data_IF_558605554392
#
_entry.id   IF_558605554392
#
_cell.length_a   1.000
_cell.length_b   1.000
_cell.length_c   1.000
_cell.angle_alpha   90.00
_cell.angle_beta   90.00
_cell.angle_gamma   90.00
#
_symmetry.space_group_name_H-M   'P 1'
#
loop_
_entity.id
_entity.type
_entity.pdbx_description
1 polymer ?
#
# COMPACT_ATOMS: atom_id res chain seq x y z
N UNK A 1 4.92 7.75 -3.81
CA UNK A 1 4.17 9.11 -3.40
C UNK A 1 5.49 9.44 -3.64
N UNK A 2 5.86 10.90 -3.95
CA UNK A 2 6.50 12.03 -4.13
C UNK A 2 6.88 13.15 -3.76
N UNK A 3 7.92 13.02 -3.45
CA UNK A 3 8.68 14.09 -2.07
C UNK A 3 9.45 14.72 -2.94
N UNK A 4 9.47 16.25 -2.01
CA UNK A 4 10.40 17.46 -2.94
C UNK A 4 11.72 16.87 -2.04
N UNK A 5 11.73 16.90 -0.77
CA UNK A 5 13.00 16.76 -0.49
C UNK A 5 13.24 14.74 0.10
N UNK A 6 14.61 14.84 -0.11
CA UNK A 6 14.78 13.26 0.80
C UNK A 6 14.07 13.05 2.40
N UNK A 7 13.76 11.79 2.28
CA UNK A 7 13.32 11.22 3.71
C UNK A 7 13.98 10.64 4.43
N UNK A 8 14.10 11.00 5.83
CA UNK A 8 15.17 9.61 6.62
C UNK A 8 14.45 9.06 7.79
N UNK A 9 13.10 8.30 7.06
CA UNK A 9 11.97 7.55 8.11
C UNK A 9 12.41 6.49 7.35
N UNK A 10 12.32 4.73 8.62
CA UNK A 10 11.83 3.73 8.07
C UNK A 10 10.58 3.46 7.59
N UNK A 11 9.62 4.27 7.50
CA UNK A 11 8.19 3.82 6.84
C UNK A 11 8.40 4.20 5.48
N UNK A 12 9.66 4.84 4.98
CA UNK A 12 9.57 4.93 3.56
C UNK A 12 10.85 4.66 2.87
N UNK A 13 10.13 3.48 2.16
CA UNK A 13 10.88 2.74 1.07
C UNK A 13 11.68 3.45 0.20
N UNK A 14 13.00 3.65 -0.16
CA UNK A 14 13.36 4.49 -1.19
C UNK A 14 13.28 3.71 -2.52
N UNK A 15 12.97 4.10 -3.88
CA UNK A 15 13.16 3.40 -4.82
C UNK A 15 13.57 4.16 -6.01
N UNK A 16 14.48 4.72 -5.11
CA UNK A 16 15.99 5.38 -6.46
C UNK A 16 16.83 4.08 -7.24
N UNK A 17 17.34 3.33 -5.97
CA UNK A 17 18.21 2.21 -6.70
C UNK A 17 17.73 1.43 -7.92
N UNK A 18 16.47 2.02 -8.02
CA UNK A 18 15.78 1.10 -9.34
C UNK A 18 15.51 2.14 -10.37
N UNK A 19 16.00 3.13 -10.34
CA UNK A 19 15.99 4.00 -11.80
C UNK A 19 15.07 4.35 -11.50
N UNK A 20 14.01 4.52 -10.65
CA UNK A 20 13.11 5.29 -10.56
C UNK A 20 12.99 6.59 -10.24
N UNK A 21 14.00 7.50 -10.06
CA UNK A 21 14.23 8.44 -9.25
C UNK A 21 14.50 9.78 -10.11
N UNK A 22 13.93 9.47 -11.08
CA UNK A 22 13.73 10.88 -11.59
C UNK A 22 12.61 11.22 -12.62
N UNK A 23 11.18 11.60 -11.95
CA UNK A 23 10.13 12.42 -12.33
C UNK A 23 10.99 13.70 -12.90
N UNK A 24 11.51 13.74 -13.67
CA UNK A 24 11.84 15.32 -14.24
C UNK A 24 10.81 16.12 -14.73
N UNK A 25 10.43 16.58 -13.58
CA UNK A 25 8.93 17.53 -13.91
C UNK A 25 9.10 19.03 -14.52
N UNK A 26 9.80 18.99 -15.99
CA UNK A 26 10.10 19.86 -16.80
C UNK A 26 9.02 21.29 -16.50
N UNK A 27 8.74 21.90 -15.38
CA UNK A 27 7.84 22.96 -15.45
C UNK A 27 8.64 24.24 -16.39
N UNK A 28 8.31 24.96 -17.55
CA UNK A 28 8.62 26.17 -18.41
C UNK A 28 9.58 26.92 -17.85
N UNK A 29 9.31 27.07 -16.34
CA UNK A 29 9.23 28.42 -15.47
C UNK A 29 10.35 28.02 -13.75
N UNK A 30 10.31 26.24 -13.89
CA UNK A 30 11.14 26.48 -12.36
C UNK A 30 12.43 25.67 -12.28
N UNK A 31 13.38 25.89 -11.51
CA UNK A 31 14.68 24.82 -11.55
C UNK A 31 14.00 23.75 -11.91
N UNK A 32 15.11 22.83 -12.58
CA UNK A 32 15.03 21.51 -12.30
C UNK A 32 14.72 20.50 -10.74
N UNK A 33 13.53 20.36 -10.40
CA UNK A 33 13.05 19.76 -8.92
C UNK A 33 13.18 18.62 -9.12
N UNK A 34 14.41 17.82 -9.15
CA UNK A 34 14.24 16.38 -8.32
C UNK A 34 12.96 16.22 -7.24
N UNK A 35 12.26 15.41 -7.57
CA UNK A 35 11.56 14.67 -6.66
C UNK A 35 11.83 13.09 -6.24
N UNK A 36 11.56 12.84 -4.92
CA UNK A 36 11.98 11.39 -4.69
C UNK A 36 11.46 10.58 -4.35
N UNK A 37 10.92 9.52 -4.82
CA UNK A 37 9.69 8.55 -5.07
C UNK A 37 10.28 7.81 -3.56
N UNK A 38 9.13 7.29 -3.12
CA UNK A 38 8.93 6.79 -1.79
C UNK A 38 7.56 5.57 -2.19
N UNK A 39 7.67 4.55 -1.68
CA UNK A 39 6.66 3.41 -1.18
C UNK A 39 6.71 3.46 -0.05
N UNK A 40 5.39 3.45 0.82
CA UNK A 40 4.94 2.87 2.48
C UNK A 40 4.47 1.53 2.08
N UNK A 41 4.04 1.25 3.67
CA UNK A 41 3.69 -0.71 3.20
C UNK A 41 2.86 -0.36 4.95
N UNK A 42 2.07 -1.36 4.38
CA UNK A 42 1.19 -0.89 6.13
C UNK A 42 -0.04 0.43 6.15
N UNK A 43 -0.79 0.54 6.94
CA UNK A 43 -1.97 1.25 6.48
C UNK A 43 -0.79 2.30 7.68
N UNK A 44 -0.82 3.57 6.91
CA UNK A 44 -0.76 4.91 7.12
C UNK A 44 -1.06 5.65 7.41
N UNK A 45 -1.30 6.77 8.62
CA UNK A 45 -2.18 7.67 9.01
C UNK A 45 -1.95 8.92 8.40
N UNK A 46 -2.62 9.76 8.45
CA UNK A 46 -2.39 11.02 7.83
C UNK A 46 -1.27 12.06 8.15
N UNK A 47 -1.13 11.66 9.50
CA UNK A 47 0.04 12.81 10.30
C UNK A 47 1.55 11.86 10.59
N UNK A 48 1.96 10.61 9.77
CA UNK A 48 2.77 9.99 9.19
C UNK A 48 3.30 10.48 8.01
N UNK A 49 2.88 11.11 6.91
CA UNK A 49 3.01 11.85 5.60
C UNK A 49 3.71 13.34 6.35
N UNK A 50 5.43 13.48 5.54
CA UNK A 50 6.22 14.11 5.95
C UNK A 50 5.86 15.45 5.32
N UNK A 51 5.88 16.64 5.46
CA UNK A 51 6.03 17.69 4.56
C UNK A 51 6.43 17.77 3.52
N UNK A 52 5.61 18.18 2.49
CA UNK A 52 6.26 18.53 0.84
C UNK A 52 5.78 17.31 0.29
N UNK A 53 5.87 16.40 0.73
CA UNK A 53 5.21 14.71 -0.03
C UNK A 53 3.77 14.79 0.00
N UNK A 54 3.64 14.23 -1.19
CA UNK A 54 2.13 13.92 -1.74
C UNK A 54 1.91 12.26 -2.22
N UNK A 55 0.87 12.00 -2.23
CA UNK A 55 0.47 10.59 -2.42
C UNK A 55 -0.16 10.13 -3.70
N UNK A 56 0.93 9.69 -4.79
CA UNK A 56 0.37 9.42 -5.90
C UNK A 56 -0.36 8.35 -6.30
N UNK A 57 -0.41 7.41 -5.07
CA UNK A 57 -0.93 6.16 -6.10
C UNK A 57 -1.27 4.82 -4.96
N UNK A 58 -2.04 4.56 -4.43
CA UNK A 58 -2.82 3.18 -3.59
C UNK A 58 -2.75 2.15 -4.39
N UNK A 59 -2.43 0.99 -3.88
CA UNK A 59 -2.67 -0.42 -4.07
C UNK A 59 -3.17 -1.25 -2.94
N UNK A 60 -3.98 -2.16 -3.87
CA UNK A 60 -4.21 -3.01 -2.52
C UNK A 60 -3.61 -4.13 -2.70
N UNK A 61 -3.12 -4.95 -1.47
CA UNK A 61 -2.13 -6.02 -1.94
C UNK A 61 -2.52 -7.25 -1.36
N UNK A 62 -2.25 -8.44 -1.35
CA UNK A 62 -2.25 -9.41 -1.03
C UNK A 62 -2.47 -9.63 0.69
N UNK A 63 -3.05 -10.01 1.15
CA UNK A 63 -2.97 -10.17 3.22
C UNK A 63 -1.89 -11.16 3.34
N UNK A 64 -0.80 -10.50 3.63
CA UNK A 64 0.29 -10.93 4.05
C UNK A 64 1.15 -10.22 5.42
N UNK A 65 2.11 -10.29 6.08
CA UNK A 65 2.88 -9.47 6.95
C UNK A 65 4.03 -8.53 5.70
N UNK A 66 3.49 -6.80 5.94
CA UNK A 66 4.41 -5.95 5.24
C UNK A 66 5.03 -5.17 6.14
N UNK A 67 5.86 -5.91 7.14
CA UNK A 67 6.62 -5.16 8.09
C UNK A 67 8.11 -5.18 7.26
N UNK A 68 8.85 -4.31 7.12
CA UNK A 68 10.51 -4.34 6.75
C UNK A 68 10.80 -5.01 5.41
N UNK A 69 9.82 -5.15 3.95
CA UNK A 69 10.12 -5.57 2.95
C UNK A 69 10.89 -4.05 1.92
N UNK A 70 12.08 -4.62 1.47
CA UNK A 70 12.56 -4.28 0.36
C UNK A 70 11.73 -4.02 -0.93
N UNK A 71 12.08 -2.73 -1.55
CA UNK A 71 11.30 -2.08 -2.55
C UNK A 71 11.03 -3.73 -3.65
N UNK A 72 12.13 -4.81 -3.73
CA UNK A 72 12.03 -5.72 -4.81
C UNK A 72 11.09 -6.74 -4.13
N UNK A 73 11.06 -6.96 -3.57
CA UNK A 73 9.80 -7.41 -2.40
C UNK A 73 7.85 -6.89 -2.60
N UNK A 74 8.65 -5.80 -2.54
CA UNK A 74 7.02 -5.06 -2.27
C UNK A 74 6.75 -4.66 -4.45
N UNK A 75 7.75 -4.74 -5.20
CA UNK A 75 7.45 -4.83 -6.86
C UNK A 75 7.34 -6.31 -7.06
N UNK A 76 7.37 -7.35 -6.42
CA UNK A 76 6.61 -8.53 -6.70
C UNK A 76 5.60 -8.67 -6.27
N UNK A 77 5.03 -8.43 -5.40
CA UNK A 77 4.34 -8.47 -4.64
C UNK A 77 2.78 -7.86 -5.15
N UNK A 78 3.52 -6.90 -6.14
CA UNK A 78 2.65 -5.33 -6.65
C UNK A 78 2.68 -6.03 -8.11
N UNK A 79 3.66 -7.20 -8.65
CA UNK A 79 3.41 -7.49 -10.17
C UNK A 79 2.82 -9.02 -10.13
N UNK A 80 2.93 -9.53 -8.95
CA UNK A 80 1.73 -10.56 -8.37
C UNK A 80 0.22 -9.91 -8.22
N UNK A 81 0.17 -8.86 -7.98
CA UNK A 81 -1.36 -8.52 -7.55
C UNK A 81 -2.42 -9.01 -6.60
N UNK A 82 -3.70 -8.92 -6.50
CA UNK A 82 -4.43 -9.62 -5.33
C UNK A 82 -5.08 -10.53 -6.00
N UNK A 83 -5.51 -11.31 -5.29
CA UNK A 83 -6.50 -12.60 -5.81
C UNK A 83 -8.29 -12.08 -5.10
N UNK A 84 -8.78 -11.88 -5.93
CA UNK A 84 -10.47 -11.69 -5.16
C UNK A 84 -11.02 -12.65 -5.47
N UNK A 85 -11.72 -13.43 -4.32
CA UNK A 85 -12.01 -14.89 -3.61
C UNK A 85 -13.56 -14.30 -3.37
N UNK A 86 -14.62 -15.09 -3.63
CA UNK A 86 -15.82 -14.85 -3.63
C UNK A 86 -16.39 -16.11 -2.94
N UNK A 87 -16.86 -15.83 -1.93
CA UNK A 87 -17.52 -16.70 -0.92
C UNK A 87 -18.98 -16.62 -1.07
N UNK A 88 -19.51 -17.85 -1.75
CA UNK A 88 -20.91 -18.02 -1.78
C UNK A 88 -21.57 -18.36 -0.86
N UNK A 89 -22.14 -17.31 0.54
CA UNK A 89 -22.73 -17.28 1.89
C UNK A 89 -24.50 -17.87 1.35
N UNK A 90 -24.60 -19.25 1.78
CA UNK A 90 -26.19 -19.37 1.85
C UNK A 90 -26.57 -19.54 3.16
N UNK A 91 -26.86 -19.07 3.96
CA UNK A 91 -27.23 -19.15 5.32
C UNK A 91 -29.10 -20.14 5.19
N UNK A 92 -29.29 -20.93 5.51
CA UNK A 92 -29.99 -21.80 5.46
C UNK A 92 -31.17 -21.68 6.57
N UNK A 93 -30.18 -21.31 7.52
CA UNK A 93 -30.25 -21.78 9.40
C UNK A 93 -30.31 -20.63 10.34
N UNK A 94 -29.87 -19.34 9.61
CA UNK A 94 -29.08 -18.57 10.79
C UNK A 94 -29.94 -17.53 11.16
N UNK A 95 -30.56 -17.76 12.18
CA UNK A 95 -30.78 -16.50 13.09
C UNK A 95 -30.25 -14.95 13.16
N UNK A 96 -29.46 -15.16 12.67
CA UNK A 96 -28.12 -13.86 12.72
C UNK A 96 -27.40 -13.90 11.59
N UNK A 97 -26.26 -12.80 11.34
CA UNK A 97 -25.31 -12.93 10.31
C UNK A 97 -24.36 -14.05 10.59
N UNK A 98 -23.61 -14.11 9.40
CA UNK A 98 -22.48 -14.47 9.00
C UNK A 98 -21.31 -14.27 8.69
N UNK A 99 -19.94 -13.97 9.26
CA UNK A 99 -19.01 -12.99 8.75
C UNK A 99 -17.36 -14.29 8.93
N UNK A 100 -16.33 -13.67 8.13
CA UNK A 100 -15.38 -14.16 8.32
C UNK A 100 -14.20 -13.69 9.44
N UNK A 101 -13.71 -14.37 10.21
CA UNK A 101 -13.23 -13.92 11.07
C UNK A 101 -11.19 -13.75 10.93
N UNK A 102 -10.64 -12.99 11.44
CA UNK A 102 -9.16 -12.94 10.88
C UNK A 102 -8.56 -13.96 9.98
N UNK A 103 -8.89 -15.68 10.46
CA UNK A 103 -8.06 -16.47 10.04
C UNK A 103 -9.12 -17.00 8.74
N UNK A 104 -10.09 -16.24 8.30
CA UNK A 104 -10.58 -16.82 6.96
C UNK A 104 -11.91 -17.53 7.50
N UNK A 105 -12.21 -18.08 8.58
CA UNK A 105 -13.26 -19.01 9.40
C UNK A 105 -14.44 -18.43 9.20
N UNK A 106 -15.12 -19.30 8.49
CA UNK A 106 -17.06 -19.03 8.54
C UNK A 106 -17.26 -19.11 10.19
N UNK A 107 -18.08 -17.75 10.62
CA UNK A 107 -18.81 -17.64 12.35
C UNK A 107 -19.59 -17.34 11.68
N UNK A 108 -20.86 -17.37 12.35
CA UNK A 108 -22.23 -17.56 12.05
C UNK A 108 -22.62 -17.51 13.59
N UNK A 109 -23.59 -16.23 13.58
CA UNK A 109 -24.76 -16.31 15.04
C UNK A 109 -25.65 -16.31 14.78
N UNK A 110 -26.70 -17.22 15.85
CA UNK A 110 -27.41 -17.16 16.50
C UNK A 110 -27.57 -18.92 16.68
N UNK A 111 -27.74 -19.66 17.91
CA UNK A 111 -28.44 -20.95 18.22
C UNK A 111 -29.87 -20.89 18.51
#
# INVERSE_FOLDING_TARGET
MSCKNTVDSPLYVDTAHHGLNYGLVNYPNSSLMTHSNYVTLGGMNASDLMELCSIEKIFLLPKKNYTDKSFEEIHNDLAYGFELSWYNFECKKCRGGCYLDSAGRRQCIGM
#
